data_IF_511427787670
#
_entry.id   IF_511427787670
#
_cell.length_a   1.000
_cell.length_b   1.000
_cell.length_c   1.000
_cell.angle_alpha   90.00
_cell.angle_beta   90.00
_cell.angle_gamma   90.00
#
_symmetry.space_group_name_H-M   'P 1'
#
loop_
_entity.id
_entity.type
_entity.pdbx_description
1 polymer ?
#
# COMPACT_ATOMS: atom_id res chain seq x y z
N UNK A 1 -18.50 54.39 31.07
CA UNK A 1 -18.13 54.12 32.67
C UNK A 1 -17.81 52.73 33.24
N UNK A 2 -16.77 52.76 33.74
CA UNK A 2 -16.08 52.55 35.13
C UNK A 2 -16.50 51.02 35.33
N UNK A 3 -15.89 50.30 36.38
CA UNK A 3 -14.55 50.58 36.89
C UNK A 3 -14.17 48.88 37.02
N UNK A 4 -12.47 48.78 36.94
CA UNK A 4 -11.72 48.58 37.99
C UNK A 4 -11.97 48.16 39.16
N UNK A 5 -10.95 46.82 39.74
CA UNK A 5 -10.04 46.23 40.99
C UNK A 5 -9.95 45.21 40.58
N UNK A 6 -8.40 44.93 41.14
CA UNK A 6 -7.04 45.21 41.44
C UNK A 6 -7.23 44.83 42.76
N UNK A 7 -6.02 43.73 43.32
CA UNK A 7 -5.50 44.08 44.63
C UNK A 7 -5.19 42.71 44.93
N UNK A 8 -3.75 41.78 45.25
CA UNK A 8 -2.68 42.48 45.22
C UNK A 8 -2.42 40.70 47.10
N UNK A 9 -1.65 39.96 47.08
CA UNK A 9 -0.51 40.51 47.59
C UNK A 9 -0.53 38.90 48.93
N UNK A 10 0.22 38.26 49.15
CA UNK A 10 1.32 38.33 50.23
C UNK A 10 2.41 37.32 50.77
N UNK A 11 3.62 37.20 50.48
CA UNK A 11 4.78 36.49 50.45
C UNK A 11 4.82 36.01 52.18
N UNK A 12 4.77 35.17 52.60
CA UNK A 12 5.73 34.76 54.05
C UNK A 12 6.99 34.38 53.51
N UNK A 13 8.43 34.55 53.62
CA UNK A 13 9.36 34.17 54.09
C UNK A 13 9.59 33.38 55.50
N UNK A 14 10.60 32.64 55.90
CA UNK A 14 10.97 32.16 56.95
C UNK A 14 12.15 31.40 56.89
N UNK A 15 13.52 31.75 57.18
CA UNK A 15 14.76 31.69 57.69
C UNK A 15 14.65 30.66 58.66
N UNK A 16 15.09 29.90 59.11
CA UNK A 16 15.99 28.74 60.17
C UNK A 16 17.22 27.93 59.69
N UNK A 17 18.24 28.72 60.37
CA UNK A 17 19.73 28.34 60.35
C UNK A 17 19.80 27.73 61.50
N UNK A 18 20.55 26.48 62.20
CA UNK A 18 22.01 26.52 63.17
C UNK A 18 22.15 24.70 62.89
N UNK A 19 22.79 24.21 62.43
CA UNK A 19 24.17 24.00 63.16
C UNK A 19 24.61 22.69 63.91
N UNK A 20 25.34 21.70 63.63
CA UNK A 20 25.67 20.85 64.56
C UNK A 20 26.66 19.62 63.96
N UNK A 21 27.99 19.83 64.56
CA UNK A 21 28.82 19.42 64.04
C UNK A 21 29.24 18.10 64.59
N UNK A 22 29.44 16.34 64.13
CA UNK A 22 29.90 15.62 64.98
C UNK A 22 30.28 14.51 63.97
N UNK A 23 31.41 14.23 64.11
CA UNK A 23 31.96 13.13 62.99
C UNK A 23 31.61 12.09 63.76
N UNK A 24 31.16 10.81 62.95
CA UNK A 24 31.71 9.25 62.75
C UNK A 24 31.68 8.47 61.39
N UNK A 25 32.71 8.42 60.90
CA UNK A 25 32.96 7.22 59.99
C UNK A 25 32.14 6.19 59.87
N UNK A 26 31.48 5.46 59.05
CA UNK A 26 30.61 4.66 58.78
C UNK A 26 30.77 4.73 57.12
N UNK A 27 31.40 3.39 56.86
CA UNK A 27 31.36 3.07 55.57
C UNK A 27 29.66 2.76 54.79
N UNK A 28 30.06 3.50 53.92
CA UNK A 28 28.99 3.72 52.83
C UNK A 28 28.78 2.86 52.04
N UNK A 29 28.05 1.43 51.95
CA UNK A 29 27.29 0.45 50.72
C UNK A 29 27.59 1.43 49.55
N UNK A 30 28.39 1.18 48.60
CA UNK A 30 27.92 1.57 47.10
C UNK A 30 26.64 0.71 46.52
N UNK A 31 25.44 1.77 46.56
CA UNK A 31 24.44 1.51 45.92
C UNK A 31 24.46 1.48 44.42
N UNK A 32 25.07 0.62 44.00
CA UNK A 32 24.92 0.71 42.17
C UNK A 32 23.40 1.05 41.98
N UNK A 33 23.41 1.93 41.07
CA UNK A 33 22.27 2.64 40.64
C UNK A 33 21.85 2.03 39.28
N UNK A 34 21.12 1.19 38.97
CA UNK A 34 20.52 0.79 38.35
C UNK A 34 19.78 1.91 37.68
N UNK A 35 20.51 2.90 36.65
CA UNK A 35 19.88 3.62 35.54
C UNK A 35 18.50 2.79 35.29
N UNK A 36 17.49 3.22 35.15
CA UNK A 36 16.40 2.86 35.17
C UNK A 36 15.92 3.66 33.74
N UNK A 37 16.64 3.47 32.70
CA UNK A 37 16.08 3.84 31.22
C UNK A 37 14.77 3.86 31.18
N UNK A 38 14.01 4.83 31.53
CA UNK A 38 12.61 4.88 31.41
C UNK A 38 12.61 4.88 29.56
N UNK A 39 12.70 3.94 29.16
CA UNK A 39 12.23 3.84 27.40
C UNK A 39 11.17 5.06 27.23
N UNK A 40 11.59 6.21 26.41
CA UNK A 40 10.32 7.06 26.13
C UNK A 40 9.46 6.66 25.57
N UNK A 41 8.05 6.80 26.23
CA UNK A 41 6.69 6.37 25.16
C UNK A 41 7.09 6.27 24.03
N UNK A 42 6.04 5.38 23.37
CA UNK A 42 6.69 5.04 22.02
C UNK A 42 5.37 6.45 21.46
N UNK A 43 5.84 6.98 20.35
CA UNK A 43 5.04 8.11 19.28
C UNK A 43 5.06 8.00 17.70
N UNK A 44 4.09 6.52 17.62
CA UNK A 44 3.76 6.17 16.31
C UNK A 44 3.19 7.53 15.31
N UNK A 45 4.01 7.75 13.88
CA UNK A 45 2.93 8.19 12.79
C UNK A 45 3.22 7.56 12.03
N UNK A 46 1.94 6.94 11.20
CA UNK A 46 1.67 6.43 10.34
C UNK A 46 1.39 7.17 8.92
N UNK A 47 2.36 7.24 7.74
CA UNK A 47 1.90 7.71 6.86
C UNK A 47 1.14 6.66 5.51
N UNK A 48 0.04 6.69 5.27
CA UNK A 48 -0.37 6.04 3.41
C UNK A 48 -0.38 7.00 2.88
N UNK A 49 -0.05 6.20 1.35
CA UNK A 49 -0.03 7.12 0.42
C UNK A 49 -1.52 7.53 -0.37
N UNK A 50 -2.58 6.68 -0.37
CA UNK A 50 -4.04 7.41 -0.19
C UNK A 50 -4.74 6.16 0.49
N UNK A 51 -5.98 6.82 1.73
CA UNK A 51 -7.00 6.02 1.77
C UNK A 51 -8.03 5.73 1.05
N UNK A 52 -8.19 5.79 -0.12
CA UNK A 52 -9.15 5.98 -0.96
C UNK A 52 -9.08 4.10 -1.39
N UNK A 53 -7.04 3.38 -1.78
CA UNK A 53 -6.82 2.42 -1.75
C UNK A 53 -7.67 1.24 -1.19
N UNK A 54 -8.21 0.59 -1.51
CA UNK A 54 -8.89 -1.00 -0.85
C UNK A 54 -8.05 -1.79 0.03
N UNK A 55 -6.99 -2.10 -0.89
CA UNK A 55 -5.96 -2.63 -0.12
C UNK A 55 -5.19 -2.24 0.93
N UNK A 56 -4.41 -0.88 1.08
CA UNK A 56 -4.09 -0.14 2.06
C UNK A 56 -5.45 -0.06 3.07
N UNK A 57 -6.32 0.11 2.85
CA UNK A 57 -7.61 0.38 3.87
C UNK A 57 -7.80 -0.99 4.89
N UNK A 58 -7.23 -2.08 4.10
CA UNK A 58 -7.14 -3.34 4.65
C UNK A 58 -5.81 -3.63 5.71
N UNK A 59 -4.76 -3.18 4.96
CA UNK A 59 -3.24 -2.86 5.92
C UNK A 59 -3.63 -1.88 7.14
N UNK A 60 -3.97 -1.03 6.76
CA UNK A 60 -4.30 -0.43 8.08
C UNK A 60 -5.26 -0.24 9.24
N UNK A 61 -6.43 -1.14 8.64
CA UNK A 61 -7.26 -1.69 9.59
C UNK A 61 -7.04 -2.92 10.73
N UNK A 62 -6.03 -3.54 10.06
CA UNK A 62 -5.09 -4.63 10.61
C UNK A 62 -4.06 -4.05 11.61
N UNK A 63 -3.87 -3.16 10.98
CA UNK A 63 -2.79 -2.72 11.69
C UNK A 63 -3.10 -1.52 12.90
N UNK A 64 -4.19 -0.68 12.86
CA UNK A 64 -4.89 -0.11 14.30
C UNK A 64 -5.33 -1.10 15.20
N UNK A 65 -5.91 -2.36 14.63
CA UNK A 65 -6.30 -3.11 15.59
C UNK A 65 -4.99 -3.46 16.42
N UNK A 66 -4.28 -4.01 15.60
CA UNK A 66 -2.76 -4.38 16.38
C UNK A 66 -2.67 -3.41 17.40
N UNK A 67 -1.44 -2.49 17.07
CA UNK A 67 -1.72 -0.83 17.84
C UNK A 67 -2.22 -0.96 18.94
N UNK A 68 -4.04 -1.31 18.87
CA UNK A 68 -4.88 -0.89 20.22
C UNK A 68 -4.32 -2.03 20.74
N UNK A 69 -4.41 -3.15 20.65
CA UNK A 69 -3.90 -4.69 21.25
C UNK A 69 -2.36 -3.92 22.20
N UNK A 70 -1.75 -3.52 21.44
CA UNK A 70 -0.41 -3.04 22.13
C UNK A 70 -0.35 -1.77 23.44
N UNK A 71 -1.58 -0.96 23.31
CA UNK A 71 -1.84 -0.07 23.82
C UNK A 71 -1.37 1.13 23.60
N UNK A 72 -0.80 1.19 22.32
CA UNK A 72 -0.32 2.57 21.39
C UNK A 72 -1.12 3.10 20.31
N UNK A 73 -1.72 4.17 20.61
CA UNK A 73 -2.46 4.57 19.69
C UNK A 73 -1.60 5.57 18.50
N UNK A 74 -1.46 5.21 17.33
CA UNK A 74 -0.32 5.87 16.30
C UNK A 74 -1.27 7.06 15.96
N UNK A 75 -0.48 7.92 15.88
CA UNK A 75 -0.87 9.47 14.28
C UNK A 75 -1.04 8.73 12.72
N UNK A 76 -2.02 8.74 12.29
CA UNK A 76 -2.43 8.18 10.75
C UNK A 76 -2.40 9.20 9.71
N UNK A 77 -2.07 9.24 9.15
CA UNK A 77 -1.98 10.51 8.17
C UNK A 77 -2.16 9.71 6.67
N UNK A 78 -3.15 10.64 6.15
CA UNK A 78 -3.75 10.44 4.77
C UNK A 78 -2.56 11.34 3.18
N UNK A 79 -1.43 10.82 2.63
CA UNK A 79 -1.01 11.19 1.44
C UNK A 79 -2.08 12.03 0.71
N UNK A 80 -2.83 10.98 0.22
CA UNK A 80 -4.12 11.54 -0.94
C UNK A 80 -3.74 11.50 -2.39
N UNK A 81 -2.32 10.65 -2.50
CA UNK A 81 -1.80 10.47 -3.38
C UNK A 81 -0.88 12.22 -3.84
N UNK A 82 -0.84 12.29 -2.83
CA UNK A 82 0.25 14.00 -3.36
C UNK A 82 1.43 13.66 -2.37
N UNK A 83 2.72 13.80 -2.76
CA UNK A 83 4.00 13.45 -2.11
C UNK A 83 4.33 14.34 -1.61
N UNK A 84 4.13 16.07 -2.10
CA UNK A 84 4.50 17.31 -1.19
C UNK A 84 3.53 17.12 0.26
N UNK A 85 2.33 16.77 -0.01
CA UNK A 85 1.56 16.28 1.64
C UNK A 85 1.87 15.89 2.26
N UNK A 86 2.34 14.68 2.04
CA UNK A 86 2.84 13.60 2.61
C UNK A 86 4.18 14.20 3.01
N UNK A 87 5.51 14.47 2.48
CA UNK A 87 6.29 15.36 3.06
C UNK A 87 6.28 16.17 4.04
N UNK A 88 5.37 17.31 4.28
CA UNK A 88 5.13 18.00 4.90
C UNK A 88 4.30 17.69 6.40
N UNK A 89 3.72 16.46 6.14
CA UNK A 89 2.87 15.65 6.83
C UNK A 89 4.17 15.01 7.57
N UNK A 90 4.85 14.56 7.10
CA UNK A 90 6.67 13.54 7.90
C UNK A 90 7.19 14.54 8.66
N UNK A 91 7.76 15.90 7.77
CA UNK A 91 8.23 17.02 8.65
C UNK A 91 7.07 17.89 9.98
N UNK A 92 6.10 17.44 9.95
CA UNK A 92 5.26 17.80 11.04
C UNK A 92 5.16 17.04 12.23
N UNK A 93 5.38 15.83 12.07
CA UNK A 93 5.06 14.67 12.77
C UNK A 93 6.39 14.49 13.76
N UNK A 94 7.45 14.34 13.10
CA UNK A 94 8.88 14.80 13.44
C UNK A 94 9.24 16.00 14.39
N UNK A 95 8.84 16.59 14.26
CA UNK A 95 8.64 18.36 14.99
C UNK A 95 7.35 18.34 16.02
N UNK A 96 6.72 17.58 16.32
CA UNK A 96 5.54 17.28 17.26
C UNK A 96 6.21 15.76 18.15
N UNK A 97 7.23 15.61 17.67
CA UNK A 97 8.14 14.22 18.54
C UNK A 97 7.51 12.78 18.10
N UNK A 98 7.51 13.03 16.99
CA UNK A 98 6.91 11.16 16.74
C UNK A 98 8.73 10.56 16.93
N UNK A 99 8.70 9.48 17.29
CA UNK A 99 10.23 8.83 17.68
C UNK A 99 10.06 7.08 16.56
N UNK A 100 9.27 6.92 15.51
CA UNK A 100 8.97 6.02 14.66
C UNK A 100 7.99 6.57 13.98
N UNK A 101 8.50 6.29 12.74
CA UNK A 101 7.87 6.48 11.19
C UNK A 101 7.50 5.37 10.81
N UNK A 102 6.11 5.02 10.14
CA UNK A 102 5.84 3.77 9.34
C UNK A 102 5.32 4.63 7.91
N UNK A 103 5.96 4.18 6.93
CA UNK A 103 6.05 5.05 5.63
C UNK A 103 5.30 4.22 4.60
N UNK A 104 4.11 4.50 3.83
CA UNK A 104 3.61 4.05 2.45
C UNK A 104 4.33 5.04 1.43
N UNK A 105 4.90 5.32 1.36
CA UNK A 105 5.31 6.35 0.64
C UNK A 105 4.28 6.73 -1.08
N UNK A 106 4.37 7.96 -1.55
CA UNK A 106 3.62 8.08 -2.18
C UNK A 106 3.73 8.03 -3.64
N UNK A 107 5.32 8.95 -4.15
CA UNK A 107 6.12 8.41 -4.88
C UNK A 107 6.64 7.55 -4.86
N UNK A 108 6.79 6.60 -6.36
CA UNK A 108 8.08 5.60 -6.50
C UNK A 108 8.68 5.42 -7.99
N UNK A 109 8.40 6.22 -8.50
CA UNK A 109 9.06 6.18 -9.70
C UNK A 109 10.29 6.82 -9.57
N UNK A 110 10.76 7.53 -8.55
CA UNK A 110 11.40 7.90 -8.16
C UNK A 110 12.59 7.35 -6.94
N UNK A 111 13.37 7.55 -6.09
CA UNK A 111 13.89 7.60 -5.07
C UNK A 111 13.88 8.87 -4.58
N UNK A 112 13.78 9.99 -5.06
CA UNK A 112 14.17 10.77 -3.94
C UNK A 112 12.89 11.58 -2.80
N UNK A 113 11.92 10.56 -2.76
CA UNK A 113 10.89 11.02 -1.85
C UNK A 113 11.25 10.13 -1.05
N UNK A 114 11.48 8.61 -1.30
CA UNK A 114 12.06 8.06 0.11
C UNK A 114 13.16 8.45 0.80
N UNK A 115 14.16 8.52 -0.10
CA UNK A 115 15.70 9.52 0.27
C UNK A 115 15.14 10.27 1.43
N UNK A 116 14.54 11.30 0.97
CA UNK A 116 14.15 12.42 1.88
C UNK A 116 13.25 11.76 2.74
N UNK A 117 12.37 11.27 2.86
CA UNK A 117 11.99 10.47 3.92
C UNK A 117 13.37 9.95 5.02
N UNK A 118 13.83 9.25 4.89
CA UNK A 118 15.45 8.48 5.21
C UNK A 118 16.32 9.37 5.97
N UNK A 119 16.44 10.99 4.98
CA UNK A 119 17.09 11.73 5.95
C UNK A 119 16.90 12.71 6.91
N UNK A 120 14.98 12.88 6.88
CA UNK A 120 14.64 13.45 7.99
C UNK A 120 14.22 12.72 9.29
N UNK A 121 13.90 11.40 8.73
CA UNK A 121 14.38 10.37 10.37
C UNK A 121 15.74 10.27 10.54
N UNK A 122 16.80 9.77 9.68
CA UNK A 122 17.95 9.97 10.14
C UNK A 122 18.75 11.67 10.71
N UNK A 123 18.00 12.67 10.19
CA UNK A 123 18.85 13.97 11.07
C UNK A 123 17.85 13.97 12.34
N UNK A 124 16.33 13.43 12.78
CA UNK A 124 16.08 13.90 13.83
C UNK A 124 16.47 12.17 14.76
N UNK A 125 17.39 11.34 14.18
CA UNK A 125 17.64 9.98 15.17
C UNK A 125 16.72 9.25 15.20
N UNK A 126 15.90 8.87 14.52
CA UNK A 126 14.68 8.06 14.80
C UNK A 126 14.43 7.20 13.82
N UNK A 127 14.20 5.58 13.85
CA UNK A 127 13.87 4.65 12.95
C UNK A 127 12.90 4.63 11.94
N UNK A 128 12.59 4.64 10.77
CA UNK A 128 12.15 4.68 9.80
C UNK A 128 11.36 3.28 9.19
N UNK A 129 10.31 3.05 9.33
CA UNK A 129 9.56 1.63 8.53
C UNK A 129 9.27 2.16 7.10
N UNK A 130 9.51 1.68 6.17
CA UNK A 130 8.55 1.60 4.83
C UNK A 130 7.33 0.48 4.83
N UNK A 131 6.63 0.52 3.82
CA UNK A 131 5.81 -0.65 3.30
C UNK A 131 4.76 -0.90 2.51
N UNK A 132 4.70 -1.97 1.95
CA UNK A 132 3.94 -2.08 0.43
C UNK A 132 4.59 -1.56 -0.35
N UNK A 133 4.52 -0.13 -1.15
CA UNK A 133 5.51 0.39 -1.95
C UNK A 133 6.86 0.14 -2.14
N UNK A 134 7.46 -0.21 -3.05
CA UNK A 134 9.29 -0.62 -3.08
C UNK A 134 9.54 0.71 -2.88
N UNK A 135 10.65 0.58 -1.82
CA UNK A 135 11.88 1.45 -1.75
C UNK A 135 13.27 0.37 -2.11
N UNK A 136 14.14 1.28 -2.72
CA UNK A 136 15.15 0.40 -3.48
C UNK A 136 16.06 0.09 -2.14
N UNK A 137 16.48 -0.92 -2.38
CA UNK A 137 17.98 -1.49 -1.41
C UNK A 137 19.01 -0.30 -1.23
N UNK A 138 19.34 0.15 -1.77
CA UNK A 138 20.36 1.77 -1.85
C UNK A 138 19.76 2.63 -0.97
N UNK A 139 18.32 3.13 -1.13
CA UNK A 139 17.54 3.81 0.12
C UNK A 139 17.77 3.04 1.22
N UNK A 140 17.21 1.71 1.70
CA UNK A 140 16.99 1.14 2.68
C UNK A 140 18.12 0.92 3.60
N UNK A 141 19.34 0.74 2.86
CA UNK A 141 20.65 0.41 3.16
C UNK A 141 21.51 1.77 3.63
N UNK A 142 20.70 3.23 3.38
CA UNK A 142 21.52 4.20 3.69
C UNK A 142 21.41 4.91 4.93
N UNK A 143 20.40 4.27 5.80
CA UNK A 143 20.44 4.69 7.31
C UNK A 143 20.36 2.93 8.26
N UNK A 144 21.00 2.79 9.24
CA UNK A 144 21.02 1.45 9.97
C UNK A 144 19.43 1.43 10.62
N UNK A 145 18.46 2.54 11.13
CA UNK A 145 17.13 2.68 11.51
C UNK A 145 16.22 2.50 10.48
N UNK A 146 16.36 1.71 9.31
CA UNK A 146 15.30 2.18 7.84
C UNK A 146 15.36 0.40 7.87
N UNK A 147 13.43 0.11 7.91
CA UNK A 147 13.56 -1.34 7.49
C UNK A 147 12.08 -1.15 5.90
N UNK A 148 12.12 -2.15 5.11
CA UNK A 148 11.28 -1.86 4.32
C UNK A 148 10.24 -3.60 4.79
N UNK A 149 9.21 -3.55 4.48
CA UNK A 149 8.18 -4.45 4.43
C UNK A 149 7.15 -4.59 2.98
N UNK A 150 7.37 -5.60 2.71
CA UNK A 150 6.75 -5.65 1.29
C UNK A 150 6.78 -7.06 0.88
N UNK A 151 6.08 -7.48 0.04
CA UNK A 151 6.18 -8.56 -0.86
C UNK A 151 7.44 -8.59 -2.02
N UNK A 152 7.53 -9.27 -2.85
CA UNK A 152 8.38 -9.80 -3.70
C UNK A 152 7.61 -9.41 -5.32
N UNK A 153 7.43 -8.13 -5.53
CA UNK A 153 7.10 -7.80 -6.50
C UNK A 153 6.30 -8.39 -7.83
N UNK A 154 8.02 -9.15 -8.43
CA UNK A 154 7.28 -10.11 -9.49
C UNK A 154 6.29 -11.24 -9.01
N UNK A 155 5.95 -11.90 -7.89
CA UNK A 155 5.58 -12.99 -7.21
C UNK A 155 4.38 -12.87 -7.66
N UNK A 156 3.56 -11.48 -7.38
CA UNK A 156 1.95 -11.70 -8.06
C UNK A 156 1.75 -11.31 -9.32
N UNK A 157 2.38 -10.61 -9.95
CA UNK A 157 2.98 -10.95 -11.24
C UNK A 157 2.88 -12.46 -11.89
N UNK A 158 3.92 -13.19 -11.62
CA UNK A 158 3.69 -14.87 -12.27
C UNK A 158 2.92 -15.59 -11.59
N UNK A 159 2.18 -15.01 -10.56
CA UNK A 159 1.07 -15.72 -10.01
C UNK A 159 -0.09 -15.97 -10.86
N UNK A 160 -0.25 -14.37 -11.42
CA UNK A 160 -1.34 -14.11 -11.82
C UNK A 160 -1.79 -14.06 -13.94
N UNK A 161 0.00 -14.19 -14.46
CA UNK A 161 -0.01 -14.66 -15.31
C UNK A 161 -0.26 -16.43 -15.50
N UNK A 162 -0.02 -17.42 -14.66
CA UNK A 162 -0.25 -18.33 -14.38
C UNK A 162 -1.66 -18.52 -14.27
N UNK A 163 -2.49 -18.02 -13.31
CA UNK A 163 -3.97 -18.29 -13.25
C UNK A 163 -4.75 -17.63 -14.46
N UNK A 164 -4.47 -16.48 -15.39
CA UNK A 164 -4.87 -16.29 -16.40
C UNK A 164 -5.06 -16.96 -17.25
N UNK A 165 -3.56 -17.62 -17.56
CA UNK A 165 -3.33 -18.89 -18.86
C UNK A 165 -4.21 -20.28 -18.46
N UNK A 166 -3.85 -20.29 -17.21
CA UNK A 166 -4.27 -21.67 -17.05
C UNK A 166 -6.70 -21.79 -17.35
N UNK A 167 -6.74 -20.63 -16.89
CA UNK A 167 -7.97 -20.63 -16.90
C UNK A 167 -8.46 -20.50 -18.42
N UNK A 168 -7.90 -19.87 -18.96
CA UNK A 168 -7.74 -19.63 -20.88
C UNK A 168 -7.80 -20.69 -21.43
N UNK A 169 -6.44 -22.18 -20.80
CA UNK A 169 -6.74 -23.62 -21.99
C UNK A 169 -7.91 -24.13 -21.26
N UNK A 170 -8.57 -24.02 -20.10
CA UNK A 170 -10.02 -25.02 -20.03
C UNK A 170 -10.75 -24.30 -20.79
N UNK A 171 -11.29 -22.61 -20.92
CA UNK A 171 -12.62 -21.99 -21.50
C UNK A 171 -12.11 -21.19 -23.04
N UNK A 172 -10.91 -21.60 -23.54
CA UNK A 172 -10.30 -20.77 -24.62
C UNK A 172 -11.69 -20.43 -25.70
N UNK A 173 -12.35 -21.63 -26.10
CA UNK A 173 -13.52 -21.75 -27.07
C UNK A 173 -14.74 -20.86 -26.54
N UNK A 174 -15.14 -20.32 -25.49
CA UNK A 174 -16.35 -19.94 -24.66
C UNK A 174 -15.40 -18.41 -24.67
N UNK A 175 -14.27 -18.26 -24.55
CA UNK A 175 -13.61 -16.86 -24.03
C UNK A 175 -13.39 -16.41 -26.07
N UNK A 176 -13.14 -17.14 -26.81
CA UNK A 176 -12.93 -16.28 -28.62
C UNK A 176 -14.56 -16.13 -28.63
N UNK A 177 -14.82 -15.15 -28.45
CA UNK A 177 -16.07 -14.60 -28.38
C UNK A 177 -16.19 -14.47 -30.43
N UNK A 178 -15.16 -13.43 -31.00
CA UNK A 178 -15.56 -13.81 -32.31
C UNK A 178 -14.62 -14.57 -33.08
N UNK A 179 -14.26 -15.89 -32.57
CA UNK A 179 -13.84 -17.49 -33.31
C UNK A 179 -12.89 -17.01 -34.64
N UNK A 180 -11.79 -15.93 -33.92
CA UNK A 180 -10.82 -16.22 -34.99
C UNK A 180 -9.62 -16.66 -34.33
N UNK A 181 -9.60 -17.18 -33.36
CA UNK A 181 -8.40 -18.54 -32.37
C UNK A 181 -7.74 -17.20 -31.67
N UNK A 182 -7.75 -16.09 -31.24
CA UNK A 182 -6.80 -15.35 -30.84
C UNK A 182 -7.37 -14.56 -29.55
N UNK A 183 -7.09 -14.38 -28.13
CA UNK A 183 -7.75 -13.91 -27.24
C UNK A 183 -7.30 -12.31 -27.06
N UNK A 184 -8.24 -11.47 -27.35
CA UNK A 184 -8.00 -10.26 -27.43
C UNK A 184 -7.77 -9.60 -25.98
N UNK A 185 -6.95 -8.53 -25.44
CA UNK A 185 -6.93 -8.28 -23.84
C UNK A 185 -6.85 -6.92 -23.56
N UNK A 186 -7.14 -6.45 -22.62
CA UNK A 186 -6.93 -5.21 -21.81
C UNK A 186 -6.39 -5.37 -20.67
N UNK A 187 -4.85 -4.55 -20.63
CA UNK A 187 -3.96 -4.38 -19.32
C UNK A 187 -4.57 -3.55 -18.51
N UNK A 188 -4.55 -3.05 -17.24
CA UNK A 188 -4.63 -1.80 -16.98
C UNK A 188 -3.51 -1.70 -15.63
N UNK A 189 -2.90 -0.95 -15.28
CA UNK A 189 -1.64 -0.52 -14.79
C UNK A 189 -1.94 0.48 -13.97
N UNK A 190 -1.33 0.48 -12.59
CA UNK A 190 -1.66 1.16 -11.65
C UNK A 190 -1.25 2.52 -11.40
N UNK A 191 0.03 2.14 -11.80
CA UNK A 191 1.07 3.82 -11.39
C UNK A 191 2.76 3.17 -12.62
N UNK A 192 3.05 4.21 -12.95
CA UNK A 192 4.00 3.74 -14.06
C UNK A 192 4.98 4.02 -12.79
N UNK A 193 6.55 3.39 -13.18
CA UNK A 193 7.71 3.24 -12.30
C UNK A 193 7.45 2.72 -10.98
N UNK A 194 6.21 2.37 -10.29
CA UNK A 194 5.87 1.69 -9.23
C UNK A 194 6.29 -0.46 -9.70
N UNK A 195 7.15 -0.83 -8.72
CA UNK A 195 7.75 -1.88 -8.83
C UNK A 195 6.76 -2.95 -9.01
N UNK A 196 5.86 -3.57 -8.60
CA UNK A 196 4.66 -4.36 -8.31
C UNK A 196 3.65 -3.90 -9.80
N UNK A 197 3.55 -2.25 -9.59
CA UNK A 197 2.88 -1.98 -11.45
C UNK A 197 3.65 -2.80 -12.77
N UNK A 198 4.64 -2.24 -13.05
CA UNK A 198 5.86 -2.92 -13.69
C UNK A 198 5.64 -4.50 -13.56
N UNK A 199 6.08 -5.17 -12.44
CA UNK A 199 5.88 -6.59 -12.51
C UNK A 199 4.57 -7.45 -12.70
N UNK A 200 3.21 -6.85 -12.35
CA UNK A 200 2.26 -7.97 -12.69
C UNK A 200 1.96 -6.90 -14.28
N UNK A 201 1.99 -5.88 -14.54
CA UNK A 201 1.85 -5.42 -16.16
C UNK A 201 2.24 -6.47 -17.33
N UNK A 202 3.80 -6.71 -16.91
CA UNK A 202 4.71 -7.67 -17.32
C UNK A 202 4.37 -9.16 -17.12
N UNK A 203 4.45 -9.58 -15.85
CA UNK A 203 4.62 -10.81 -15.97
C UNK A 203 3.18 -11.82 -15.83
N UNK A 204 1.92 -11.15 -15.51
CA UNK A 204 0.87 -10.69 -16.09
C UNK A 204 0.09 -11.61 -17.61
N UNK A 205 0.92 -10.91 -18.51
CA UNK A 205 0.49 -11.06 -19.84
C UNK A 205 2.07 -12.05 -20.51
N UNK A 206 3.16 -12.20 -19.95
CA UNK A 206 4.32 -13.05 -20.28
C UNK A 206 4.23 -14.59 -19.99
N UNK A 207 3.68 -14.57 -18.92
CA UNK A 207 2.97 -15.89 -18.06
C UNK A 207 2.27 -16.66 -18.57
N UNK A 208 0.88 -15.94 -19.11
CA UNK A 208 0.03 -16.34 -19.51
C UNK A 208 0.39 -16.72 -21.02
N UNK A 209 0.71 -16.00 -21.63
CA UNK A 209 1.42 -16.58 -23.11
C UNK A 209 2.32 -17.80 -23.26
N UNK A 210 2.98 -17.65 -21.96
CA UNK A 210 4.35 -19.16 -21.68
C UNK A 210 3.31 -20.28 -21.76
N UNK A 211 2.10 -19.76 -20.77
CA UNK A 211 1.21 -21.17 -20.44
C UNK A 211 0.00 -21.56 -22.25
N UNK A 212 -0.01 -20.45 -22.68
CA UNK A 212 -0.80 -20.99 -24.08
C UNK A 212 -0.10 -20.71 -24.89
N UNK A 213 1.15 -20.84 -25.11
CA UNK A 213 2.16 -21.71 -26.28
C UNK A 213 2.43 -22.62 -26.01
N UNK A 214 2.76 -22.84 -24.58
CA UNK A 214 3.34 -24.14 -24.47
C UNK A 214 1.98 -26.02 -24.31
N UNK A 215 0.77 -24.94 -24.72
CA UNK A 215 -0.69 -25.73 -25.53
C UNK A 215 -0.26 -25.74 -26.97
N UNK A 216 0.19 -24.93 -27.72
CA UNK A 216 0.32 -24.89 -29.18
C UNK A 216 -1.25 -23.88 -29.18
N UNK A 217 -1.68 -22.99 -28.48
CA UNK A 217 -2.85 -21.81 -28.93
C UNK A 217 -1.56 -20.56 -29.13
N UNK A 218 -1.97 -19.78 -29.81
CA UNK A 218 -1.35 -18.50 -29.99
C UNK A 218 -1.34 -17.65 -28.76
N UNK A 219 -0.41 -16.54 -28.51
CA UNK A 219 -0.14 -15.60 -27.86
C UNK A 219 -1.40 -14.51 -27.58
N UNK A 220 -1.58 -14.01 -26.78
CA UNK A 220 -2.85 -13.09 -26.59
C UNK A 220 -2.39 -11.63 -27.20
N UNK A 221 -3.49 -10.91 -27.75
CA UNK A 221 -3.28 -10.32 -28.50
C UNK A 221 -3.97 -8.71 -27.87
N UNK A 222 -3.19 -7.92 -28.17
CA UNK A 222 -3.72 -6.59 -27.02
C UNK A 222 -4.95 -5.84 -27.91
N UNK A 223 -5.76 -5.74 -27.26
CA UNK A 223 -6.91 -5.63 -28.34
C UNK A 223 -7.03 -4.19 -29.19
N UNK A 224 -5.80 -3.18 -28.79
CA UNK A 224 -5.84 -2.28 -29.92
C UNK A 224 -3.81 -2.11 -30.33
N UNK A 225 -4.57 -3.00 -31.75
CA UNK A 225 -2.95 -3.24 -32.43
C UNK A 225 -2.14 -2.65 -32.72
N UNK A 226 -2.49 -0.88 -32.77
CA UNK A 226 -2.07 0.29 -32.91
C UNK A 226 -1.23 0.74 -31.67
N UNK A 227 -1.53 0.41 -30.91
CA UNK A 227 -0.93 0.80 -29.52
C UNK A 227 0.27 0.62 -29.55
N UNK A 228 1.24 1.71 -29.25
CA UNK A 228 2.43 1.79 -28.63
C UNK A 228 2.72 0.80 -27.31
N UNK A 229 2.19 1.06 -26.57
CA UNK A 229 2.10 0.62 -24.55
C UNK A 229 1.27 -0.19 -25.20
N UNK A 230 1.26 -1.56 -24.74
CA UNK A 230 0.48 -2.77 -24.51
C UNK A 230 -0.50 -2.83 -23.10
N UNK A 231 -0.59 -1.22 -22.14
CA UNK A 231 -1.53 -1.22 -20.95
C UNK A 231 -2.24 0.02 -21.30
N UNK A 232 -3.09 0.36 -20.12
CA UNK A 232 -3.73 1.70 -20.10
C UNK A 232 -3.61 1.83 -18.24
N UNK A 233 -2.61 2.96 -17.97
CA UNK A 233 -1.95 3.39 -16.87
C UNK A 233 -3.29 4.11 -16.58
N UNK A 234 -3.74 4.00 -14.72
CA UNK A 234 -4.06 5.43 -14.23
C UNK A 234 -3.25 6.41 -13.84
N UNK A 235 -3.62 7.43 -14.69
CA UNK A 235 -2.93 8.68 -14.70
C UNK A 235 -2.91 9.17 -13.26
N UNK A 236 -3.58 8.80 -12.17
CA UNK A 236 -3.09 9.79 -10.98
C UNK A 236 -2.34 8.62 -10.48
N UNK A 237 -2.05 7.70 -10.93
CA UNK A 237 -1.21 6.66 -10.10
C UNK A 237 -2.03 6.35 -8.82
N UNK A 238 -3.66 6.01 -8.81
CA UNK A 238 -4.39 5.85 -7.50
C UNK A 238 -4.54 4.42 -7.71
N UNK A 239 -4.30 3.54 -8.81
CA UNK A 239 -4.83 2.45 -8.72
C UNK A 239 -6.42 1.78 -8.80
N UNK A 240 -7.14 2.99 -9.46
CA UNK A 240 -8.44 3.34 -8.75
C UNK A 240 -9.57 2.75 -9.62
N UNK A 241 -10.18 1.98 -9.62
CA UNK A 241 -11.91 1.88 -10.36
C UNK A 241 -12.05 2.90 -11.17
N UNK A 242 -12.74 3.99 -10.69
CA UNK A 242 -12.66 5.30 -11.43
C UNK A 242 -12.18 4.86 -13.19
N UNK A 243 -10.58 4.97 -13.01
CA UNK A 243 -9.95 4.70 -14.00
C UNK A 243 -9.81 3.65 -14.92
N UNK A 244 -10.35 2.84 -14.81
CA UNK A 244 -10.68 1.68 -15.24
C UNK A 244 -11.90 1.55 -15.94
N UNK A 245 -12.77 1.87 -15.71
CA UNK A 245 -14.34 2.38 -15.65
C UNK A 245 -14.42 3.16 -16.82
N UNK A 246 -13.85 4.39 -16.92
CA UNK A 246 -13.86 5.69 -18.01
C UNK A 246 -12.81 5.02 -19.04
N UNK A 247 -11.58 4.24 -18.69
CA UNK A 247 -11.12 3.20 -20.08
C UNK A 247 -12.01 2.84 -20.65
N UNK A 248 -12.81 1.41 -19.93
CA UNK A 248 -13.53 0.57 -20.59
C UNK A 248 -14.98 1.38 -21.18
N UNK A 249 -15.28 2.36 -20.72
CA UNK A 249 -16.70 3.49 -21.30
C UNK A 249 -16.20 3.64 -22.60
N UNK A 250 -14.78 4.07 -22.73
CA UNK A 250 -14.52 4.35 -24.14
C UNK A 250 -13.98 3.10 -24.83
N UNK A 251 -13.20 2.06 -24.59
CA UNK A 251 -13.64 0.67 -25.29
C UNK A 251 -14.75 0.51 -25.88
N UNK A 252 -15.62 -0.04 -25.11
CA UNK A 252 -16.93 -0.73 -24.88
C UNK A 252 -17.86 -0.72 -26.32
N UNK A 253 -17.89 0.91 -26.66
CA UNK A 253 -18.77 1.08 -27.77
C UNK A 253 -17.78 0.72 -28.76
N UNK A 254 -16.23 0.55 -29.27
CA UNK A 254 -15.67 0.44 -30.62
C UNK A 254 -15.25 -1.38 -30.50
N UNK A 255 -15.07 -1.83 -29.55
CA UNK A 255 -14.67 -3.14 -29.43
C UNK A 255 -15.48 -3.52 -29.08
N UNK A 256 -16.75 -4.55 -29.36
CA UNK A 256 -17.58 -4.90 -29.20
C UNK A 256 -17.72 -6.22 -29.85
N UNK A 257 -18.72 -7.22 -29.69
CA UNK A 257 -19.42 -8.14 -30.58
C UNK A 257 -20.21 -7.82 -32.07
N UNK A 258 -20.43 -7.17 -32.05
CA UNK A 258 -21.22 -6.63 -32.82
C UNK A 258 -20.44 -5.61 -34.27
N UNK A 259 -19.32 -5.23 -33.69
CA UNK A 259 -18.03 -4.78 -34.54
C UNK A 259 -17.13 -6.25 -35.04
N UNK A 260 -17.20 -7.20 -34.45
CA UNK A 260 -16.28 -8.20 -34.47
C UNK A 260 -14.87 -8.20 -33.82
N UNK A 261 -14.76 -6.98 -32.87
CA UNK A 261 -13.53 -7.44 -32.26
C UNK A 261 -13.35 -6.95 -30.60
N UNK A 262 -14.48 -7.96 -29.92
CA UNK A 262 -14.54 -7.81 -28.82
C UNK A 262 -13.57 -7.92 -27.99
N UNK A 263 -13.20 -7.40 -26.58
CA UNK A 263 -12.27 -7.09 -25.62
C UNK A 263 -13.01 -8.44 -24.83
N UNK A 264 -11.95 -9.35 -24.99
CA UNK A 264 -12.13 -10.78 -24.60
C UNK A 264 -11.38 -11.18 -23.26
N UNK A 265 -10.43 -10.56 -22.68
CA UNK A 265 -9.77 -10.71 -21.47
C UNK A 265 -9.40 -9.18 -20.63
N UNK A 266 -9.69 -9.26 -19.64
CA UNK A 266 -9.30 -8.44 -18.92
C UNK A 266 -8.15 -8.57 -17.47
N UNK A 267 -7.16 -7.81 -17.64
CA UNK A 267 -5.79 -8.14 -16.28
C UNK A 267 -5.32 -6.76 -16.04
N UNK A 268 -6.17 -6.79 -14.88
CA UNK A 268 -6.02 -5.67 -13.72
C UNK A 268 -4.49 -5.93 -12.86
N UNK A 269 -3.66 -4.52 -12.42
CA UNK A 269 -3.02 -4.62 -11.65
C UNK A 269 -3.19 -5.06 -10.18
N UNK A 270 -4.62 -4.80 -9.92
CA UNK A 270 -5.42 -4.53 -8.60
C UNK A 270 -6.50 -4.84 -8.54
N UNK A 271 -7.43 -5.27 -7.79
CA UNK A 271 -9.12 -5.52 -7.28
C UNK A 271 -9.71 -3.98 -7.28
N UNK A 272 -9.46 -3.16 -7.43
CA UNK A 272 -9.87 -1.76 -7.55
C UNK A 272 -10.17 -1.69 -9.22
N UNK A 273 -8.92 -1.66 -9.95
CA UNK A 273 -9.40 -1.42 -11.15
C UNK A 273 -9.85 -2.75 -12.24
N UNK A 274 -9.93 -3.57 -11.39
CA UNK A 274 -11.28 -4.71 -11.63
C UNK A 274 -12.34 -4.82 -11.71
N UNK A 275 -12.74 -4.32 -10.18
CA UNK A 275 -14.46 -3.75 -9.72
C UNK A 275 -14.53 -2.83 -11.12
N UNK A 276 -13.73 -1.64 -11.33
CA UNK A 276 -13.88 -1.00 -12.05
C UNK A 276 -14.41 -0.80 -13.90
N UNK A 277 -13.53 -2.28 -14.25
CA UNK A 277 -14.03 -3.03 -15.34
C UNK A 277 -15.22 -3.66 -15.24
N UNK A 278 -15.19 -4.52 -14.12
CA UNK A 278 -16.73 -5.18 -14.18
C UNK A 278 -17.63 -4.70 -14.10
N UNK A 279 -17.52 -3.34 -13.16
CA UNK A 279 -18.67 -2.14 -13.39
C UNK A 279 -19.17 -1.82 -15.06
N UNK A 280 -18.09 -1.16 -15.62
CA UNK A 280 -18.27 -1.39 -17.39
C UNK A 280 -19.08 -1.89 -17.96
N UNK A 281 -18.29 -3.15 -17.45
CA UNK A 281 -18.70 -4.74 -18.63
C UNK A 281 -20.44 -4.90 -18.14
N UNK A 282 -20.95 -4.36 -16.82
CA UNK A 282 -22.38 -4.81 -15.94
C UNK A 282 -23.09 -3.75 -17.42
N UNK A 283 -22.31 -2.24 -17.24
CA UNK A 283 -23.35 -1.41 -18.11
C UNK A 283 -23.09 -1.86 -19.10
N UNK A 284 -22.26 -2.49 -20.08
CA UNK A 284 -22.79 -2.99 -21.31
C UNK A 284 -23.67 -4.09 -21.69
N UNK A 285 -24.19 -5.00 -20.35
CA UNK A 285 -24.63 -6.07 -20.14
C UNK A 285 -24.11 -7.67 -20.24
N UNK A 286 -22.25 -7.27 -19.68
CA UNK A 286 -21.68 -8.46 -19.59
C UNK A 286 -21.86 -8.80 -18.12
N UNK A 287 -21.10 -9.69 -17.54
CA UNK A 287 -20.36 -9.96 -15.86
C UNK A 287 -21.86 -9.40 -15.36
N UNK A 288 -22.70 -9.92 -15.29
CA UNK A 288 -24.61 -9.85 -14.70
C UNK A 288 -24.48 -10.70 -13.95
N UNK A 289 -23.57 -11.92 -13.88
CA UNK A 289 -23.92 -13.25 -13.07
C UNK A 289 -24.43 -14.13 -13.56
N UNK A 290 -25.72 -13.93 -14.63
CA UNK A 290 -26.56 -14.82 -15.33
C UNK A 290 -26.31 -14.81 -16.84
N UNK A 291 -25.47 -13.80 -17.49
CA UNK A 291 -24.86 -13.39 -18.81
C UNK A 291 -23.65 -14.46 -19.24
N UNK A 292 -23.34 -13.32 -20.69
CA UNK A 292 -21.74 -13.29 -20.74
C UNK A 292 -20.79 -13.02 -19.71
N UNK A 293 -19.77 -13.16 -19.19
CA UNK A 293 -18.97 -12.98 -18.99
C UNK A 293 -17.33 -12.95 -19.64
N UNK A 294 -16.90 -11.83 -19.52
CA UNK A 294 -15.58 -11.26 -20.09
C UNK A 294 -15.28 -11.78 -18.53
N UNK A 295 -13.86 -12.85 -18.77
CA UNK A 295 -12.84 -13.11 -17.35
C UNK A 295 -11.98 -11.61 -17.30
N UNK A 296 -12.14 -11.35 -16.14
CA UNK A 296 -11.71 -10.25 -15.66
C UNK A 296 -10.46 -10.69 -14.41
N UNK A 297 -9.10 -10.55 -14.24
CA UNK A 297 -8.75 -10.45 -13.03
C UNK A 297 -7.64 -9.40 -12.03
N UNK A 298 -7.79 -9.42 -10.80
CA UNK A 298 -7.25 -8.59 -10.32
C UNK A 298 -6.24 -9.03 -9.51
N UNK A 299 -5.48 -8.19 -8.12
CA UNK A 299 -4.77 -8.87 -7.13
C UNK A 299 -5.00 -8.19 -5.59
N UNK A 300 -4.86 -8.75 -4.78
CA UNK A 300 -5.15 -8.15 -3.56
C UNK A 300 -6.17 -9.30 -2.69
N UNK A 301 -6.95 -10.02 -3.16
CA UNK A 301 -8.17 -10.65 -2.75
C UNK A 301 -9.28 -9.78 -1.99
N UNK A 302 -8.92 -8.61 -2.29
CA UNK A 302 -10.52 -8.29 -1.21
C UNK A 302 -11.07 -8.66 -1.26
N UNK A 303 -12.21 -8.23 0.19
CA UNK A 303 -13.71 -8.99 0.20
C UNK A 303 -14.56 -8.67 -0.94
N UNK A 304 -14.73 -7.66 -1.53
CA UNK A 304 -15.48 -6.88 -2.90
C UNK A 304 -15.21 -7.44 -3.99
N UNK A 305 -14.07 -8.00 -4.18
CA UNK A 305 -13.21 -8.89 -5.21
C UNK A 305 -14.12 -10.40 -5.37
N UNK A 306 -13.50 -10.83 -3.95
CA UNK A 306 -14.16 -12.14 -3.40
C UNK A 306 -15.55 -11.91 -3.75
N UNK A 307 -16.83 -10.95 -3.21
CA UNK A 307 -17.67 -11.76 -3.49
C UNK A 307 -18.30 -11.43 -5.17
N UNK A 308 -17.50 -10.43 -5.96
CA UNK A 308 -17.74 -10.32 -7.24
C UNK A 308 -17.29 -12.32 -7.81
N UNK A 309 -16.54 -12.63 -7.11
CA UNK A 309 -16.11 -13.82 -7.99
C UNK A 309 -16.57 -14.66 -7.73
N UNK A 310 -17.28 -15.18 -6.27
CA UNK A 310 -18.89 -15.60 -5.79
C UNK A 310 -19.97 -15.66 -6.58
N UNK A 311 -20.38 -14.11 -7.41
CA UNK A 311 -21.36 -13.75 -7.74
C UNK A 311 -21.38 -14.21 -9.28
N UNK A 312 -20.13 -14.73 -9.86
CA UNK A 312 -19.56 -14.88 -11.18
C UNK A 312 -19.74 -13.47 -12.06
N UNK A 313 -19.19 -12.53 -11.60
CA UNK A 313 -19.09 -11.48 -12.11
C UNK A 313 -17.67 -11.01 -12.15
N UNK A 314 -16.64 -11.39 -11.68
CA UNK A 314 -14.62 -11.48 -12.00
C UNK A 314 -14.52 -12.93 -11.84
N UNK A 315 -13.56 -13.09 -12.71
CA UNK A 315 -12.77 -14.21 -12.66
C UNK A 315 -11.99 -14.75 -11.29
N UNK A 316 -11.12 -13.96 -11.24
CA UNK A 316 -9.80 -14.48 -10.16
C UNK A 316 -9.15 -13.49 -9.87
N UNK A 317 -8.26 -13.34 -8.66
CA UNK A 317 -7.30 -12.36 -8.05
C UNK A 317 -6.57 -13.02 -7.22
N UNK A 318 -5.09 -12.49 -7.34
CA UNK A 318 -4.15 -13.26 -6.23
C UNK A 318 -4.13 -12.20 -4.91
N UNK A 319 -4.11 -13.20 -3.97
CA UNK A 319 -4.08 -12.30 -2.47
C UNK A 319 -3.07 -11.87 -2.12
N UNK A 320 -2.62 -10.89 -1.60
CA UNK A 320 -2.11 -9.88 -1.13
C UNK A 320 -2.39 -10.06 0.64
N UNK A 321 -1.26 -10.39 1.14
CA UNK A 321 -1.54 -10.91 2.64
C UNK A 321 -1.35 -9.52 3.59
N UNK A 322 -2.51 -8.73 3.69
CA UNK A 322 -2.45 -7.36 4.38
C UNK A 322 -2.31 -7.76 5.77
N UNK A 323 -2.77 -9.28 6.49
CA UNK A 323 -2.74 -9.71 7.76
C UNK A 323 -1.43 -9.32 8.50
N UNK A 324 -0.76 -10.29 7.30
CA UNK A 324 0.90 -10.76 7.49
C UNK A 324 1.91 -9.73 7.60
N UNK A 325 1.46 -8.91 6.32
CA UNK A 325 2.31 -7.08 6.29
C UNK A 325 2.28 -6.58 7.84
N UNK A 326 0.88 -6.28 8.08
CA UNK A 326 0.68 -5.26 9.42
C UNK A 326 1.03 -6.15 10.60
N UNK A 327 1.20 -7.27 10.65
CA UNK A 327 1.54 -8.54 11.70
C UNK A 327 3.28 -8.14 11.59
N UNK A 328 4.06 -7.84 10.53
CA UNK A 328 5.58 -8.15 10.11
C UNK A 328 5.85 -7.09 10.54
N UNK A 329 5.09 -5.62 10.16
CA UNK A 329 5.36 -4.08 10.31
C UNK A 329 5.45 -4.15 12.00
N UNK A 330 3.98 -4.89 13.00
CA UNK A 330 4.32 -4.39 14.33
C UNK A 330 5.47 -5.29 15.07
N UNK A 331 5.64 -6.46 14.14
CA UNK A 331 7.18 -7.12 15.08
C UNK A 331 8.01 -6.12 15.07
N UNK A 332 8.05 -5.15 14.04
CA UNK A 332 9.49 -4.56 13.85
C UNK A 332 9.02 -2.97 15.03
N UNK A 333 7.89 -2.75 14.84
CA UNK A 333 7.70 -2.13 16.36
C UNK A 333 8.12 -2.03 17.33
N UNK A 334 7.61 -3.35 17.94
CA UNK A 334 8.01 -4.30 19.07
C UNK A 334 9.39 -4.36 19.32
N UNK A 335 10.12 -4.43 18.65
CA UNK A 335 11.81 -4.60 18.33
C UNK A 335 11.87 -2.97 18.94
N UNK A 336 11.60 -1.67 17.94
CA UNK A 336 11.82 -0.45 18.66
C UNK A 336 11.16 -0.24 20.15
N UNK A 337 10.12 -0.45 20.36
CA UNK A 337 10.00 -0.73 21.77
C UNK A 337 10.65 -1.18 22.71
N UNK A 338 10.95 -2.39 22.61
CA UNK A 338 12.31 -2.96 23.13
C UNK A 338 13.88 -2.28 23.55
N UNK A 339 14.10 -2.11 22.69
CA UNK A 339 15.63 -1.26 22.20
C UNK A 339 16.05 -1.65 21.74
N UNK A 340 15.89 -2.14 20.71
CA UNK A 340 16.37 -2.68 19.16
C UNK A 340 16.25 -1.50 18.47
N UNK A 341 17.48 -1.83 18.19
CA UNK A 341 17.73 -0.52 16.77
C UNK A 341 17.02 -0.96 15.24
#
# INVERSE_FOLDING_TARGET
MKKTLAILLSAVMMLGLLAGCGSKTTEQPSTSGTENTETAALKVAVFYYDYSDVYISSVRASMDAQFAAMGIEPNNFDGAGNQAQQTDQINTAISNGANLLIVNIVETSSPDAAQNAVEAAKTAGIPIIFFNREVSDDVVNSYEKCAFVGTNAPEAGHMQGQMVGEYLLENYDTVDLNGDGVISYVMFKGQEGNAEAEARTQFGVEDANAVLTAAGKPELAYYNASATDKYLVDQGGKWSAQAANDYMATILPEYSEANGNMVELIICNNDGMAEGAVSALQGAGYNTGDGKTIPVFGVDATDSAKQLINEGKMTGTIKQDAEGMASTILNLVSSVQGGGE
#
